data_IF_544888250095
#
_entry.id   IF_544888250095
#
_cell.length_a   1.000
_cell.length_b   1.000
_cell.length_c   1.000
_cell.angle_alpha   90.00
_cell.angle_beta   90.00
_cell.angle_gamma   90.00
#
_symmetry.space_group_name_H-M   'P 1'
#
loop_
_entity.id
_entity.type
_entity.pdbx_description
1 polymer ?
#
# COMPACT_ATOMS: atom_id res chain seq x y z
N UNK A 1 7.60 -13.79 5.05
CA UNK A 1 6.89 -12.78 5.49
C UNK A 1 7.67 -11.63 6.07
N UNK A 2 7.85 -10.18 5.83
CA UNK A 2 8.93 -9.65 6.41
C UNK A 2 8.18 -8.88 7.39
N UNK A 3 8.36 -8.65 8.84
CA UNK A 3 7.72 -8.16 9.90
C UNK A 3 7.78 -7.19 10.00
N UNK A 4 9.03 -6.46 9.78
CA UNK A 4 9.24 -5.08 8.96
C UNK A 4 8.08 -4.48 8.53
N UNK A 5 7.88 -4.93 7.10
CA UNK A 5 7.23 -4.48 6.25
C UNK A 5 5.64 -4.63 6.23
N UNK A 6 5.01 -5.76 7.64
CA UNK A 6 3.80 -5.87 7.84
C UNK A 6 3.50 -4.56 9.26
N UNK A 7 4.55 -5.00 9.91
CA UNK A 7 4.57 -3.29 10.91
C UNK A 7 4.13 -2.34 10.67
N UNK A 8 5.34 -1.63 9.54
CA UNK A 8 5.15 -0.42 9.15
C UNK A 8 3.78 -0.33 8.21
N UNK A 9 3.51 -1.05 7.42
CA UNK A 9 2.35 -0.79 6.70
C UNK A 9 0.71 -1.30 7.41
N UNK A 10 0.85 -1.64 8.74
CA UNK A 10 -0.17 -1.62 9.68
C UNK A 10 -0.27 -0.68 10.87
N UNK A 11 0.45 -0.07 10.61
CA UNK A 11 0.76 1.19 11.67
C UNK A 11 0.38 2.40 10.72
N UNK A 12 0.57 2.68 9.13
CA UNK A 12 0.36 3.10 8.73
C UNK A 12 -1.42 3.37 8.07
N UNK A 13 -1.62 1.91 8.72
CA UNK A 13 -3.64 1.83 7.88
C UNK A 13 -3.84 0.66 9.30
N UNK A 14 -4.09 1.82 10.21
CA UNK A 14 -4.89 1.03 11.32
C UNK A 14 -5.71 0.67 11.40
N UNK A 15 -7.47 0.41 10.65
CA UNK A 15 -8.20 0.39 10.47
C UNK A 15 -8.22 -0.93 9.57
N UNK A 16 -6.85 -1.31 8.91
CA UNK A 16 -6.89 -2.99 8.12
C UNK A 16 -6.38 -3.92 9.40
N UNK A 17 -5.27 -3.34 10.38
CA UNK A 17 -5.06 -4.24 11.55
C UNK A 17 -6.00 -5.11 11.49
N UNK A 18 -7.38 -4.79 12.13
CA UNK A 18 -7.94 -5.80 12.92
C UNK A 18 -8.31 -7.12 11.78
N UNK A 19 -8.88 -6.14 10.64
CA UNK A 19 -9.79 -7.35 9.34
C UNK A 19 -8.09 -8.03 9.03
N UNK A 20 -6.88 -7.78 8.59
CA UNK A 20 -5.45 -8.50 8.62
C UNK A 20 -5.30 -9.61 9.48
N UNK A 21 -5.15 -9.49 10.27
CA UNK A 21 -4.88 -10.17 11.58
C UNK A 21 -6.22 -11.38 11.61
N UNK A 22 -7.66 -10.73 11.39
CA UNK A 22 -8.88 -12.18 10.67
C UNK A 22 -8.73 -13.29 10.20
N UNK A 23 -7.98 -12.10 8.69
CA UNK A 23 -7.57 -12.95 8.01
C UNK A 23 -6.64 -14.00 7.87
N UNK A 24 -5.30 -13.55 8.97
CA UNK A 24 -4.22 -14.11 9.11
C UNK A 24 -4.64 -15.22 10.44
N UNK A 25 -5.69 -15.44 10.82
CA UNK A 25 -6.37 -16.70 11.45
C UNK A 25 -6.79 -17.15 10.67
N UNK A 26 -7.61 -17.69 9.36
CA UNK A 26 -7.98 -18.48 8.60
C UNK A 26 -7.21 -19.30 8.10
N UNK A 27 -5.94 -19.32 8.26
CA UNK A 27 -4.96 -19.93 7.60
C UNK A 27 -4.74 -21.18 8.29
N UNK A 28 -4.36 -22.60 7.88
CA UNK A 28 -4.03 -23.82 8.57
C UNK A 28 -2.84 -23.72 9.23
N UNK A 29 -2.70 -24.76 10.41
CA UNK A 29 -1.53 -24.78 10.92
C UNK A 29 -0.21 -24.95 9.57
N UNK A 30 0.71 -24.66 9.67
CA UNK A 30 2.35 -24.33 8.81
C UNK A 30 1.98 -23.43 7.52
N UNK A 31 0.37 -22.81 7.58
CA UNK A 31 0.06 -21.37 6.42
C UNK A 31 0.71 -20.23 6.94
N UNK A 32 1.18 -19.36 6.56
CA UNK A 32 1.02 -17.90 6.13
C UNK A 32 1.02 -17.44 5.31
N UNK A 33 0.68 -16.01 5.26
CA UNK A 33 0.13 -15.47 4.16
C UNK A 33 1.56 -14.66 3.77
N UNK A 34 2.10 -14.73 2.72
CA UNK A 34 2.99 -14.50 1.82
C UNK A 34 2.91 -12.14 2.06
N UNK A 35 3.70 -12.07 1.56
CA UNK A 35 4.24 -10.34 1.77
C UNK A 35 3.04 -9.80 0.05
N UNK A 36 3.24 -10.79 -0.80
CA UNK A 36 2.08 -10.23 -1.87
C UNK A 36 0.74 -10.17 -1.33
N UNK A 37 0.08 -11.24 -0.35
CA UNK A 37 -1.05 -11.03 -0.09
C UNK A 37 -1.23 -10.11 1.07
N UNK A 38 -0.49 -9.52 1.45
CA UNK A 38 -0.33 -8.10 2.53
C UNK A 38 -0.30 -6.74 1.67
N UNK A 39 0.10 -6.92 0.65
CA UNK A 39 0.22 -5.16 -0.16
C UNK A 39 -0.90 -5.67 -0.68
N UNK A 40 -1.37 -6.85 -1.23
CA UNK A 40 -2.88 -7.05 -2.06
C UNK A 40 -4.06 -6.35 -0.92
N UNK A 41 -4.07 -6.69 0.25
CA UNK A 41 -4.74 -5.97 1.60
C UNK A 41 -4.25 -4.52 1.79
N UNK A 42 -3.52 -4.40 1.78
CA UNK A 42 -2.75 -2.80 1.70
C UNK A 42 -3.65 -1.98 0.28
N UNK A 43 -3.38 -2.30 -0.73
CA UNK A 43 -3.88 -1.99 -1.63
C UNK A 43 -5.49 -1.24 -1.91
N UNK A 44 -6.03 -2.62 -1.29
CA UNK A 44 -7.66 -2.85 -1.19
C UNK A 44 -7.86 -1.41 -0.85
N UNK A 45 -7.76 -1.46 0.51
CA UNK A 45 -7.81 -1.05 1.69
C UNK A 45 -7.63 0.62 1.44
N UNK A 46 -6.00 0.77 0.40
CA UNK A 46 -6.39 2.25 0.27
C UNK A 46 -6.71 3.01 -0.65
N UNK A 47 -7.38 1.85 -1.44
CA UNK A 47 -8.52 2.48 -3.08
C UNK A 47 -9.56 2.62 -2.03
N UNK A 48 -9.76 1.70 -1.48
CA UNK A 48 -11.25 2.09 -0.25
C UNK A 48 -11.09 3.38 0.17
N UNK A 49 -10.25 3.60 0.77
CA UNK A 49 -9.69 5.49 1.69
C UNK A 49 -10.21 6.16 0.64
N UNK A 50 -9.13 6.33 -0.76
CA UNK A 50 -9.91 6.88 -1.71
C UNK A 50 -11.04 7.32 -2.35
N UNK A 51 -11.81 6.15 -2.56
CA UNK A 51 -13.12 5.97 -3.07
C UNK A 51 -14.03 6.81 -2.35
N UNK A 52 -13.56 6.63 -0.97
CA UNK A 52 -14.58 7.33 0.28
C UNK A 52 -14.06 8.66 0.32
N UNK A 53 -13.09 9.54 0.08
CA UNK A 53 -12.81 10.94 0.11
C UNK A 53 -11.85 10.94 1.77
N UNK A 54 -11.48 9.76 2.28
CA UNK A 54 -10.48 9.75 3.49
C UNK A 54 -8.75 10.26 3.28
N UNK A 55 -8.77 11.18 2.41
CA UNK A 55 -7.88 12.08 2.38
C UNK A 55 -6.26 12.40 3.54
N UNK A 56 -7.18 12.50 4.38
CA UNK A 56 -6.16 12.33 5.79
C UNK A 56 -5.53 10.96 6.03
N UNK A 57 -6.65 9.89 6.01
CA UNK A 57 -5.55 8.68 6.11
C UNK A 57 -5.21 8.11 4.95
N UNK A 58 -5.13 8.54 4.18
CA UNK A 58 -4.45 8.15 2.44
C UNK A 58 -2.92 8.80 2.33
N UNK A 59 -3.06 10.22 3.06
CA UNK A 59 -1.75 11.04 3.02
C UNK A 59 -1.20 10.09 4.39
N UNK A 60 -1.91 9.70 5.14
CA UNK A 60 -0.42 8.94 6.31
C UNK A 60 0.10 7.82 5.86
N UNK A 61 -0.67 7.17 4.80
CA UNK A 61 -0.20 5.75 4.43
C UNK A 61 0.49 6.20 3.13
N UNK A 62 0.35 7.59 2.52
CA UNK A 62 1.93 8.22 1.48
C UNK A 62 3.16 8.40 2.03
N UNK A 63 2.48 8.80 3.23
CA UNK A 63 4.10 9.53 4.13
C UNK A 63 4.99 8.30 4.48
N UNK A 64 4.36 6.90 5.05
CA UNK A 64 4.93 5.93 5.47
C UNK A 64 5.47 5.45 4.40
N UNK A 65 4.69 5.39 3.31
CA UNK A 65 5.49 4.54 2.07
C UNK A 65 6.71 5.46 1.19
N UNK A 66 6.44 6.51 1.18
CA UNK A 66 7.82 7.61 1.14
C UNK A 66 8.94 7.22 1.62
N UNK A 67 8.86 7.16 2.79
CA UNK A 67 9.93 6.56 4.15
C UNK A 67 10.43 5.32 3.46
N UNK A 68 9.75 4.37 3.85
CA UNK A 68 9.91 3.02 3.52
C UNK A 68 10.42 2.63 2.39
N UNK A 69 10.09 3.50 1.35
CA UNK A 69 10.66 3.36 -0.06
C UNK A 69 12.75 4.01 0.04
N UNK A 70 12.51 5.06 0.84
CA UNK A 70 13.55 5.74 0.91
C UNK A 70 14.66 4.87 1.50
N UNK A 71 14.57 3.93 3.03
CA UNK A 71 14.71 3.18 3.35
C UNK A 71 15.01 1.84 2.59
N UNK A 72 14.30 1.58 1.56
CA UNK A 72 14.62 0.30 1.14
C UNK A 72 15.46 -0.60 0.57
N UNK A 73 16.10 -1.27 0.81
CA UNK A 73 17.06 -2.01 -0.48
C UNK A 73 16.38 -2.02 -1.68
N UNK A 74 17.29 -2.35 -2.79
CA UNK A 74 16.75 -2.91 -3.75
C UNK A 74 16.09 -4.19 -4.11
N UNK A 75 15.75 -4.93 -3.41
CA UNK A 75 14.56 -6.03 -3.35
C UNK A 75 13.30 -5.58 -2.64
N UNK A 76 13.56 -4.85 -1.35
CA UNK A 76 12.35 -4.41 -1.16
C UNK A 76 11.38 -3.26 -1.88
N UNK A 77 12.72 -2.26 -2.54
CA UNK A 77 12.43 -1.49 -3.30
C UNK A 77 11.26 -1.85 -4.68
N UNK A 78 12.00 -3.21 -5.34
CA UNK A 78 10.98 -3.64 -6.38
C UNK A 78 10.07 -4.51 -5.88
N UNK A 79 9.76 -4.96 -4.69
CA UNK A 79 8.62 -5.48 -3.92
C UNK A 79 7.56 -4.03 -4.02
N UNK A 80 7.85 -3.21 -3.17
CA UNK A 80 7.07 -2.18 -3.56
C UNK A 80 6.18 -1.96 -4.38
N UNK A 81 7.83 -1.68 -5.34
CA UNK A 81 6.49 -0.83 -6.62
C UNK A 81 6.06 -1.84 -7.62
N UNK A 82 6.83 -3.07 -7.46
CA UNK A 82 5.51 -3.98 -8.38
C UNK A 82 4.41 -4.88 -7.79
N UNK A 83 4.67 -4.80 -6.42
CA UNK A 83 3.48 -5.89 -5.29
C UNK A 83 2.63 -3.98 -5.09
N UNK A 84 2.86 -3.63 -5.19
CA UNK A 84 1.93 -2.38 -4.28
C UNK A 84 1.95 -0.69 -5.18
N UNK A 85 2.86 -0.01 -5.39
CA UNK A 85 2.62 0.87 -6.12
C UNK A 85 2.16 0.93 -7.48
N UNK A 86 2.60 0.32 -8.82
CA UNK A 86 2.00 -0.36 -9.54
C UNK A 86 0.68 -0.55 -10.02
N UNK A 87 0.49 -1.66 -9.32
CA UNK A 87 -0.73 -2.18 -8.99
C UNK A 87 -1.73 -0.65 -8.36
N UNK A 88 -1.59 -0.36 -7.45
CA UNK A 88 -2.50 0.87 -6.72
C UNK A 88 -2.21 1.94 -7.80
N UNK A 89 -2.00 2.28 -8.59
CA UNK A 89 -1.95 3.22 -9.58
C UNK A 89 -2.30 3.09 -10.82
N UNK A 90 -2.64 1.69 -10.97
CA UNK A 90 -3.56 0.90 -12.19
C UNK A 90 -5.73 1.24 -11.53
N UNK A 91 -5.14 0.36 -10.27
CA UNK A 91 -6.78 0.33 -9.86
C UNK A 91 -7.08 2.08 -9.64
N UNK A 92 -6.51 2.55 -9.05
CA UNK A 92 -6.74 4.02 -9.07
C UNK A 92 -7.31 4.92 -10.29
N UNK A 93 -7.01 4.04 -11.22
CA UNK A 93 -7.03 4.85 -12.34
C UNK A 93 -8.26 3.86 -13.20
N UNK A 94 -8.55 2.75 -12.46
CA UNK A 94 -9.38 1.90 -13.08
C UNK A 94 -10.72 2.69 -12.31
N UNK A 95 -10.42 2.73 -11.05
CA UNK A 95 -11.99 3.41 -10.12
C UNK A 95 -12.05 4.80 -10.59
N UNK A 96 -11.48 5.27 -11.84
CA UNK A 96 -11.68 6.23 -12.02
C UNK A 96 -11.36 7.52 -10.81
N UNK A 97 -10.73 7.47 -10.13
CA UNK A 97 -10.16 8.24 -8.97
C UNK A 97 -9.36 9.44 -9.93
N UNK A 98 -9.72 10.68 -9.30
CA UNK A 98 -8.92 11.65 -9.75
C UNK A 98 -7.52 12.31 -9.81
N UNK A 99 -6.75 12.77 -10.24
CA UNK A 99 -5.53 12.20 -9.89
C UNK A 99 -5.33 13.65 -9.08
N UNK A 100 -5.69 14.61 -9.00
CA UNK A 100 -5.97 15.48 -7.92
C UNK A 100 -6.28 15.00 -6.49
N UNK A 101 -6.68 13.81 -6.43
CA UNK A 101 -7.39 13.16 -4.96
C UNK A 101 -5.93 12.20 -4.21
N UNK A 102 -4.70 12.07 -5.65
CA UNK A 102 -3.65 11.32 -5.03
C UNK A 102 -2.28 12.00 -5.24
N UNK A 103 -1.99 12.85 -6.28
CA UNK A 103 -0.49 13.53 -6.91
C UNK A 103 -0.56 14.63 -5.65
N UNK A 104 -1.37 15.25 -4.70
CA UNK A 104 -0.77 16.09 -3.51
C UNK A 104 -0.18 15.92 -2.86
N UNK A 105 -0.27 14.07 -1.92
CA UNK A 105 0.27 13.40 -1.07
C UNK A 105 1.29 12.36 -1.87
N UNK A 106 1.82 12.46 -2.61
CA UNK A 106 3.07 11.45 -3.51
C UNK A 106 4.02 12.10 -3.12
N UNK A 107 4.86 12.04 -2.41
CA UNK A 107 6.50 12.62 -2.20
C UNK A 107 7.36 11.93 -3.50
N UNK A 108 8.56 12.79 -3.05
CA UNK A 108 9.36 12.87 -4.16
C UNK A 108 9.47 11.04 -4.76
N UNK A 109 9.95 10.37 -3.91
CA UNK A 109 10.36 9.21 -4.58
C UNK A 109 9.00 8.35 -5.07
N UNK A 110 7.66 8.45 -4.55
CA UNK A 110 6.51 7.66 -4.55
C UNK A 110 6.11 8.26 -5.84
N UNK A 111 6.08 9.77 -6.30
CA UNK A 111 5.80 10.23 -7.55
C UNK A 111 6.55 9.91 -9.04
N UNK A 112 8.08 9.22 -8.09
CA UNK A 112 8.93 9.07 -9.50
C UNK A 112 8.39 7.40 -9.86
N UNK A 113 8.15 6.95 -8.80
CA UNK A 113 7.94 5.37 -8.65
C UNK A 113 6.18 5.30 -9.60
N UNK A 114 5.84 6.58 -9.52
CA UNK A 114 4.24 6.19 -9.79
C UNK A 114 4.18 6.52 -11.38
N UNK A 115 3.21 5.17 -11.77
CA UNK A 115 3.38 5.47 -13.37
C UNK A 115 2.25 6.16 -13.88
N UNK A 116 2.92 7.60 -14.67
CA UNK A 116 2.43 8.48 -15.20
C UNK A 116 2.54 7.78 -16.54
N UNK A 117 1.34 7.76 -17.37
CA UNK A 117 0.69 7.27 -18.29
C UNK A 117 1.88 6.62 -19.65
N UNK A 118 1.68 5.22 -20.23
CA UNK A 118 2.16 4.64 -21.20
C UNK A 118 2.44 5.73 -22.48
#
# INVERSE_FOLDING_TARGET
>A
MSSFLESTLLSSCPDLRESWQAHRRSFGPGEEPDDQMLLDAVRRHVLGLLAAGRAAEFSRFARALERLIGEADPILYDLLREGLLRPLARDVREAGVEPSCVAPYLGARTSLAWPKEP
#
